data_IF_411057379598
#
_entry.id   IF_411057379598
#
_cell.length_a   1.000
_cell.length_b   1.000
_cell.length_c   1.000
_cell.angle_alpha   90.00
_cell.angle_beta   90.00
_cell.angle_gamma   90.00
#
_symmetry.space_group_name_H-M   'P 1'
#
loop_
_entity.id
_entity.type
_entity.pdbx_description
1 polymer ?
#
# COMPACT_ATOMS: atom_id res chain seq x y z
N UNK A 1 29.55 -14.47 -10.31
CA UNK A 1 28.15 -13.70 -11.13
C UNK A 1 26.67 -14.11 -10.66
N UNK A 2 26.53 -12.86 -10.28
CA UNK A 2 25.36 -12.50 -9.75
C UNK A 2 23.89 -12.55 -10.57
N UNK A 3 23.41 -13.94 -10.34
CA UNK A 3 22.08 -14.50 -11.08
C UNK A 3 20.99 -13.71 -10.28
N UNK A 4 19.91 -12.81 -11.32
CA UNK A 4 19.51 -11.99 -11.64
C UNK A 4 17.85 -13.34 -10.91
N UNK A 5 17.95 -14.78 -11.11
CA UNK A 5 16.98 -15.48 -10.86
C UNK A 5 17.32 -15.78 -9.58
N UNK A 6 17.94 -15.67 -8.56
CA UNK A 6 17.89 -15.16 -7.23
C UNK A 6 17.55 -14.62 -6.60
N UNK A 7 17.42 -13.34 -7.08
CA UNK A 7 16.69 -12.06 -6.96
C UNK A 7 15.21 -12.25 -7.32
N UNK A 8 15.01 -13.07 -8.15
CA UNK A 8 13.31 -13.30 -8.03
C UNK A 8 13.17 -14.65 -6.84
N UNK A 9 13.64 -15.31 -6.62
CA UNK A 9 13.39 -16.50 -5.41
C UNK A 9 13.45 -15.08 -4.17
N UNK A 10 13.88 -13.99 -3.93
CA UNK A 10 13.65 -12.88 -2.82
C UNK A 10 12.07 -12.46 -3.09
N UNK A 11 11.88 -12.71 -3.95
CA UNK A 11 10.67 -11.70 -3.96
C UNK A 11 9.21 -12.29 -3.52
N UNK A 12 9.14 -13.05 -3.09
CA UNK A 12 8.46 -13.81 -2.37
C UNK A 12 8.45 -13.94 -0.77
N UNK A 13 9.62 -13.74 -0.36
CA UNK A 13 9.77 -13.24 0.80
C UNK A 13 10.19 -11.42 1.27
N UNK A 14 10.36 -10.89 0.09
CA UNK A 14 10.54 -9.73 0.18
C UNK A 14 8.98 -8.92 0.21
N UNK A 15 8.35 -9.24 -0.43
CA UNK A 15 6.96 -9.03 -0.51
C UNK A 15 5.77 -8.89 0.48
N UNK A 16 6.29 -9.62 1.29
CA UNK A 16 5.09 -9.20 2.75
C UNK A 16 5.72 -8.34 3.53
N UNK A 17 7.09 -8.02 2.93
CA UNK A 17 7.60 -6.85 4.11
C UNK A 17 7.47 -5.81 3.13
N UNK A 18 7.72 -5.80 2.21
CA UNK A 18 7.44 -4.50 1.59
C UNK A 18 5.70 -3.77 1.80
N UNK A 19 5.03 -4.56 1.21
CA UNK A 19 3.66 -4.06 1.53
C UNK A 19 3.52 -3.47 3.07
N UNK A 20 4.26 -4.01 4.00
CA UNK A 20 3.71 -3.43 5.47
C UNK A 20 4.56 -2.33 5.22
N UNK A 21 5.56 -1.72 4.74
CA UNK A 21 6.61 -0.46 4.79
C UNK A 21 6.04 0.33 3.72
N UNK A 22 5.38 -0.05 2.38
CA UNK A 22 4.23 0.60 1.66
C UNK A 22 3.04 1.18 2.41
N UNK A 23 2.55 0.09 2.98
CA UNK A 23 1.87 0.95 3.69
C UNK A 23 1.39 1.86 4.72
N UNK A 24 2.55 1.75 5.37
CA UNK A 24 2.85 2.91 6.20
C UNK A 24 3.38 4.18 5.89
N UNK A 25 3.94 4.20 4.96
CA UNK A 25 4.50 5.36 3.85
C UNK A 25 3.18 5.98 3.40
N UNK A 26 2.00 5.61 2.73
CA UNK A 26 0.74 5.82 2.13
C UNK A 26 -0.13 6.40 3.45
N UNK A 27 -0.16 5.96 4.94
CA UNK A 27 -0.25 6.86 5.67
C UNK A 27 0.20 7.64 6.31
N UNK A 28 1.75 7.74 6.20
CA UNK A 28 2.20 9.21 6.58
C UNK A 28 1.91 9.88 5.06
N UNK A 29 1.35 9.71 3.98
CA UNK A 29 1.31 10.67 3.24
C UNK A 29 0.07 11.60 3.27
N UNK A 30 -0.96 10.33 3.37
CA UNK A 30 -1.86 11.01 3.87
C UNK A 30 -2.27 11.62 4.76
N UNK A 31 -1.62 11.74 5.78
CA UNK A 31 -1.79 12.84 6.75
C UNK A 31 -0.94 13.92 6.95
N UNK A 32 0.48 13.41 5.66
CA UNK A 32 0.73 14.93 5.44
C UNK A 32 0.06 15.57 4.62
N UNK A 33 -0.50 15.33 3.34
CA UNK A 33 -1.72 15.90 3.03
C UNK A 33 -2.90 16.65 3.57
N UNK A 34 -2.95 15.76 4.44
CA UNK A 34 -4.70 15.99 5.48
C UNK A 34 -4.04 17.52 6.02
N UNK A 35 -2.43 17.58 6.60
CA UNK A 35 -2.14 18.57 7.34
C UNK A 35 -1.89 20.02 6.19
N UNK A 36 -1.41 19.56 5.23
CA UNK A 36 -0.93 20.59 3.84
C UNK A 36 -2.57 21.27 3.58
N UNK A 37 -3.17 20.26 3.02
CA UNK A 37 -4.99 20.85 3.20
C UNK A 37 -5.52 21.35 3.82
N UNK A 38 -5.35 21.73 5.79
CA UNK A 38 -5.88 22.17 6.84
C UNK A 38 -4.72 23.78 6.36
N UNK A 39 -3.68 23.71 6.52
CA UNK A 39 -3.17 24.96 6.19
C UNK A 39 -3.59 25.53 4.71
N UNK A 40 -3.87 24.79 3.58
CA UNK A 40 -4.44 25.54 2.33
C UNK A 40 -5.46 25.92 2.58
N UNK A 41 -6.52 25.44 3.67
CA UNK A 41 -8.00 25.87 4.20
C UNK A 41 -7.74 26.82 4.58
N UNK A 42 -6.76 27.30 5.83
CA UNK A 42 -6.32 28.86 6.70
C UNK A 42 -6.25 29.80 5.86
N UNK A 43 -5.22 29.31 4.64
CA UNK A 43 -4.66 30.24 3.92
C UNK A 43 -5.86 30.78 2.60
N UNK A 44 -6.87 29.74 2.54
CA UNK A 44 -7.81 30.48 1.59
C UNK A 44 -8.72 31.22 2.15
N UNK A 45 -8.88 31.01 3.21
CA UNK A 45 -10.17 32.15 4.37
C UNK A 45 -9.12 33.02 4.38
N UNK A 46 -8.21 34.27 4.33
CA UNK A 46 -7.96 35.40 3.49
C UNK A 46 -8.12 36.08 2.70
N UNK A 47 -8.87 35.10 1.64
CA UNK A 47 -9.39 35.36 0.54
C UNK A 47 -11.01 35.54 0.14
N UNK A 48 -11.54 34.00 0.93
CA UNK A 48 -12.72 33.97 0.94
C UNK A 48 -12.96 32.75 2.11
N UNK A 49 -13.12 33.70 3.33
CA UNK A 49 -13.61 32.93 4.64
C UNK A 49 -14.50 32.16 4.95
N UNK A 50 -15.96 31.37 3.91
CA UNK A 50 -16.69 30.55 3.87
C UNK A 50 -15.85 29.07 2.67
N UNK A 51 -15.08 29.62 2.39
CA UNK A 51 -14.69 29.14 1.05
C UNK A 51 -13.40 28.07 1.59
N UNK A 52 -12.64 29.09 2.35
CA UNK A 52 -11.57 28.11 3.45
C UNK A 52 -11.71 27.26 4.68
N UNK A 53 -13.49 27.61 5.19
CA UNK A 53 -13.98 26.86 5.88
C UNK A 53 -14.19 25.51 5.35
N UNK A 54 -14.95 25.46 4.19
CA UNK A 54 -15.41 24.35 3.54
C UNK A 54 -14.07 23.28 3.13
N UNK A 55 -12.56 24.21 2.78
CA UNK A 55 -11.73 23.21 2.16
C UNK A 55 -11.21 22.91 3.67
N UNK A 56 -11.16 23.43 4.47
CA UNK A 56 -10.51 22.32 5.84
C UNK A 56 -11.24 21.26 6.26
N UNK A 57 -12.68 21.52 6.04
CA UNK A 57 -13.51 20.31 6.71
C UNK A 57 -13.50 19.01 5.46
N UNK A 58 -13.29 19.30 4.34
CA UNK A 58 -13.32 18.35 3.37
C UNK A 58 -11.66 17.97 3.50
N UNK A 59 -10.50 18.89 3.59
CA UNK A 59 -9.54 18.13 4.10
C UNK A 59 -9.29 17.56 5.20
N UNK A 60 -10.26 17.40 6.34
CA UNK A 60 -10.13 16.26 7.62
C UNK A 60 -11.06 14.92 7.02
N UNK A 61 -12.11 15.54 6.13
CA UNK A 61 -12.62 14.37 5.63
C UNK A 61 -11.92 13.43 4.73
N UNK A 62 -11.28 13.90 4.02
CA UNK A 62 -10.42 13.28 3.17
C UNK A 62 -9.38 12.27 3.33
N UNK A 63 -9.07 13.20 5.20
CA UNK A 63 -7.63 12.18 5.39
C UNK A 63 -8.11 10.92 6.30
N UNK A 64 -9.44 10.77 6.66
CA UNK A 64 -10.51 9.58 7.15
C UNK A 64 -10.87 8.78 5.99
N UNK A 65 -11.02 9.53 5.25
CA UNK A 65 -11.65 8.60 3.52
C UNK A 65 -10.44 7.71 2.90
N UNK A 66 -9.16 8.91 3.02
CA UNK A 66 -8.10 8.13 2.41
C UNK A 66 -7.73 7.23 3.03
N UNK A 67 -7.11 6.86 4.53
CA UNK A 67 -7.09 6.14 5.45
C UNK A 67 -7.58 5.06 4.90
N UNK A 68 -9.29 5.09 5.13
CA UNK A 68 -10.02 3.37 4.98
C UNK A 68 -9.60 2.92 3.62
N UNK A 69 -9.29 3.93 2.20
CA UNK A 69 -9.10 3.64 1.11
C UNK A 69 -7.58 2.80 1.44
N UNK A 70 -7.15 3.52 1.45
CA UNK A 70 -5.36 2.57 1.71
C UNK A 70 -5.47 1.51 2.90
N UNK A 71 -6.41 0.91 3.60
CA UNK A 71 -6.45 -0.11 4.31
C UNK A 71 -6.89 -1.08 3.55
N UNK A 72 -8.35 -0.78 2.35
CA UNK A 72 -9.11 -1.55 1.39
C UNK A 72 -7.85 -1.90 0.36
N UNK A 73 -7.16 -0.69 0.01
CA UNK A 73 -6.02 -1.18 -0.78
C UNK A 73 -4.84 -2.13 -0.18
N UNK A 74 -4.17 -2.13 0.41
CA UNK A 74 -3.42 -2.89 1.24
C UNK A 74 -3.74 -3.97 1.63
N UNK A 75 -5.26 -4.42 1.71
CA UNK A 75 -5.46 -5.71 2.07
C UNK A 75 -6.00 -6.49 0.32
N UNK A 76 -6.11 -5.70 -0.58
CA UNK A 76 -6.67 -6.50 -1.62
C UNK A 76 -4.99 -6.39 -2.65
N UNK A 77 -4.11 -6.19 -2.19
CA UNK A 77 -2.64 -6.05 -2.22
C UNK A 77 -2.36 -7.68 -1.90
N UNK A 78 -2.44 -7.66 -0.44
CA UNK A 78 -2.07 -8.25 0.41
C UNK A 78 -2.32 -10.10 0.26
N UNK A 79 -3.93 -9.90 -0.47
CA UNK A 79 -4.80 -11.25 -0.96
C UNK A 79 -4.42 -11.91 -2.40
N UNK A 80 -3.90 -10.41 -3.10
CA UNK A 80 -3.47 -11.12 -4.86
C UNK A 80 -2.40 -11.62 -4.13
N UNK A 81 -1.15 -11.25 -3.55
CA UNK A 81 0.08 -11.70 -3.14
C UNK A 81 0.18 -13.02 -2.63
N UNK A 82 -1.41 -13.22 -1.75
CA UNK A 82 -1.02 -14.45 -1.06
C UNK A 82 -1.56 -15.99 -1.95
N UNK A 83 -2.56 -14.99 -3.03
CA UNK A 83 -2.80 -16.55 -3.73
C UNK A 83 -1.34 -16.80 -4.73
N UNK A 84 -0.78 -15.98 -5.22
CA UNK A 84 0.55 -16.08 -5.89
C UNK A 84 1.05 -17.20 -4.89
N UNK A 85 1.54 -16.64 -4.18
CA UNK A 85 2.35 -17.56 -3.33
C UNK A 85 1.87 -19.02 -3.01
N UNK A 86 0.21 -19.09 -2.69
CA UNK A 86 -0.13 -20.31 -2.54
C UNK A 86 -0.16 -21.30 -4.13
N UNK A 87 -0.50 -20.75 -5.06
CA UNK A 87 -0.05 -21.28 -6.21
C UNK A 87 1.79 -21.56 -6.54
N UNK A 88 2.33 -20.63 -5.88
CA UNK A 88 4.02 -21.53 -6.25
C UNK A 88 4.03 -22.78 -5.04
N UNK A 89 3.65 -23.05 -4.15
CA UNK A 89 3.73 -24.28 -3.56
C UNK A 89 3.22 -25.80 -4.11
N UNK A 90 2.55 -25.58 -4.80
CA UNK A 90 1.33 -26.06 -5.67
C UNK A 90 2.44 -26.97 -7.10
N UNK A 91 2.94 -25.92 -7.60
CA UNK A 91 3.86 -26.54 -8.73
C UNK A 91 4.80 -27.54 -8.26
N UNK A 92 5.79 -27.08 -6.95
CA UNK A 92 6.29 -27.45 -6.39
C UNK A 92 6.62 -29.26 -5.84
N UNK A 93 5.15 -29.63 -5.08
CA UNK A 93 4.63 -30.48 -5.06
C UNK A 93 4.63 -31.20 -5.98
N UNK A 94 4.66 -31.41 -7.48
CA UNK A 94 3.96 -31.69 -8.54
C UNK A 94 5.34 -32.24 -9.20
N UNK A 95 6.49 -32.05 -8.99
CA UNK A 95 7.70 -33.39 -8.74
C UNK A 95 7.66 -34.46 -8.84
N UNK A 96 7.17 -35.53 -9.85
CA UNK A 96 6.76 -37.01 -9.36
C UNK A 96 8.42 -37.27 -9.19
N UNK A 97 8.45 -37.91 -7.66
CA UNK A 97 9.78 -39.00 -7.30
C UNK A 97 10.37 -40.05 -8.48
N UNK A 98 10.19 -39.72 -9.27
CA UNK A 98 10.40 -41.06 -10.72
C UNK A 98 11.73 -40.76 -11.21
N UNK A 99 12.84 -41.41 -10.44
CA UNK A 99 13.89 -42.24 -10.27
C UNK A 99 14.60 -42.49 -9.17
N UNK A 100 13.97 -43.33 -8.77
CA UNK A 100 14.57 -44.15 -7.69
C UNK A 100 15.55 -45.10 -8.93
N UNK A 101 16.49 -45.58 -8.86
CA UNK A 101 17.18 -47.04 -8.78
C UNK A 101 19.02 -46.62 -9.52
#
# INVERSE_FOLDING_TARGET
MFEFRDLFQWDRFITPTIIKTFYWLVIALIVLFGISGVFSGLAAMAISPFGGFILVLSSLASVIVGVIAARICAEFVLIVFRINEHLGAIRDQGQPQGQQY
#
